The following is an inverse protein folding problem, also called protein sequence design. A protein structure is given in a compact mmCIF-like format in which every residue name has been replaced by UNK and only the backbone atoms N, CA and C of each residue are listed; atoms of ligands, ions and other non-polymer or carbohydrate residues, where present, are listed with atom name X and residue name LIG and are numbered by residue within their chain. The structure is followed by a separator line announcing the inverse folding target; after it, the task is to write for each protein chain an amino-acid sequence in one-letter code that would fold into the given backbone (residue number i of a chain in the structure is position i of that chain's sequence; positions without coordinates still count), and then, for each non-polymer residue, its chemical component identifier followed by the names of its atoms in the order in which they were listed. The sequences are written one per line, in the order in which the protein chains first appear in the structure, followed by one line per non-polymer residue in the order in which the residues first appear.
data_IF_995516876565
#
_entry.id   IF_995516876565
#
_cell.length_a   1.000
_cell.length_b   1.000
_cell.length_c   1.000
_cell.angle_alpha   90.00
_cell.angle_beta   90.00
_cell.angle_gamma   90.00
#
_symmetry.space_group_name_H-M   'P 1'
#
loop_
_entity.id
_entity.type
_entity.pdbx_description
1 polymer ?
#
# COMPACT_ATOMS: atom_id res chain seq x y z
N UNK A 1 3.49 -20.01 10.28
CA UNK A 1 3.17 -18.56 9.31
C UNK A 1 2.38 -17.91 9.52
N UNK A 2 1.40 -17.94 9.99
CA UNK A 2 0.08 -16.81 10.45
C UNK A 2 0.16 -15.98 11.80
N UNK A 3 1.20 -16.25 12.50
CA UNK A 3 1.76 -16.10 13.63
C UNK A 3 2.59 -14.74 13.73
N UNK A 4 3.41 -15.10 12.69
CA UNK A 4 4.53 -14.23 12.37
C UNK A 4 3.89 -13.15 11.93
N UNK A 5 2.72 -13.23 10.79
CA UNK A 5 2.27 -11.89 9.95
C UNK A 5 1.31 -11.08 10.63
N UNK A 6 0.46 -12.16 11.78
CA UNK A 6 -0.62 -11.27 12.48
C UNK A 6 0.52 -10.80 13.78
N UNK A 7 1.60 -10.47 14.12
CA UNK A 7 2.46 -9.88 15.03
C UNK A 7 3.25 -8.78 14.39
N UNK A 8 3.42 -9.04 12.70
CA UNK A 8 4.20 -8.17 11.84
C UNK A 8 3.04 -6.97 11.99
N UNK A 9 1.62 -7.15 11.36
CA UNK A 9 0.70 -6.74 11.01
C UNK A 9 0.21 -6.03 12.28
N UNK A 10 -0.06 -6.28 13.07
CA UNK A 10 0.25 -5.13 14.74
C UNK A 10 0.71 -4.99 15.09
N UNK A 11 2.56 -4.51 14.99
CA UNK A 11 3.40 -3.93 14.54
C UNK A 11 2.93 -2.43 13.83
N UNK A 12 2.75 -2.40 12.59
CA UNK A 12 2.60 -1.81 11.80
C UNK A 12 1.49 -0.80 12.09
N UNK A 13 0.04 -1.48 12.89
CA UNK A 13 -1.11 -0.92 13.50
C UNK A 13 -0.33 -0.25 15.30
N UNK A 14 0.03 -0.80 15.80
CA UNK A 14 0.63 -0.11 16.92
C UNK A 14 0.71 0.85 16.87
N UNK A 15 2.27 0.98 15.98
CA UNK A 15 2.86 2.21 15.54
C UNK A 15 2.36 3.24 14.39
N UNK A 16 1.98 4.53 14.75
CA UNK A 16 0.60 5.23 14.12
C UNK A 16 1.36 5.25 12.90
N UNK A 17 2.73 4.61 12.59
CA UNK A 17 3.15 4.60 10.84
C UNK A 17 2.24 4.35 10.23
N UNK A 18 1.52 2.45 10.31
CA UNK A 18 0.33 2.19 9.58
C UNK A 18 -0.51 3.10 8.97
N UNK A 19 -1.39 3.39 10.18
CA UNK A 19 -2.05 4.56 9.58
C UNK A 19 -1.68 6.04 9.08
N UNK A 20 -0.72 6.09 9.10
CA UNK A 20 -0.04 7.72 8.59
C UNK A 20 0.13 7.16 6.88
N UNK A 21 0.76 6.20 6.92
CA UNK A 21 0.86 5.62 5.27
C UNK A 21 -0.12 5.84 4.92
N UNK A 22 -1.41 5.26 4.98
CA UNK A 22 -2.68 4.86 4.56
C UNK A 22 -3.11 6.04 4.40
N UNK A 23 -3.59 7.10 5.59
CA UNK A 23 -3.77 8.50 5.01
C UNK A 23 -3.63 9.17 4.13
N UNK A 24 -1.72 9.38 4.12
CA UNK A 24 -0.96 9.93 3.55
C UNK A 24 -1.69 9.38 1.46
N UNK A 25 -1.76 8.16 1.41
CA UNK A 25 -1.87 7.32 0.15
C UNK A 25 -3.45 7.78 -0.06
N UNK A 26 -4.05 7.93 0.85
CA UNK A 26 -5.53 8.06 0.47
C UNK A 26 -5.77 9.59 0.09
N UNK A 27 -5.03 10.68 0.71
CA UNK A 27 -5.40 11.81 0.48
C UNK A 27 -4.46 12.61 -0.63
N UNK A 28 -3.65 11.81 -1.11
CA UNK A 28 -2.97 12.23 -2.73
C UNK A 28 -3.41 11.34 -3.48
N UNK A 29 -4.16 10.66 -3.13
CA UNK A 29 -5.29 10.01 -4.42
C UNK A 29 -6.38 10.65 -4.68
N UNK A 30 -6.64 11.31 -3.34
CA UNK A 30 -7.96 12.00 -3.61
C UNK A 30 -8.17 13.88 -4.36
N UNK A 31 -6.85 14.21 -3.87
CA UNK A 31 -6.40 15.02 -4.57
C UNK A 31 -5.49 14.79 -6.20
N UNK A 32 -5.16 13.83 -6.75
CA UNK A 32 -4.97 13.28 -8.07
C UNK A 32 -6.47 13.14 -8.90
N UNK A 33 -7.06 12.42 -8.29
CA UNK A 33 -8.62 12.32 -8.56
C UNK A 33 -9.52 13.26 -8.71
N UNK A 34 -9.67 14.62 -7.89
CA UNK A 34 -10.25 15.59 -8.23
C UNK A 34 -9.52 16.17 -9.31
N UNK A 35 -8.01 16.31 -9.26
CA UNK A 35 -7.59 16.86 -10.37
C UNK A 35 -7.54 16.57 -11.79
N UNK A 36 -7.41 15.82 -11.92
CA UNK A 36 -7.45 14.70 -13.20
C UNK A 36 -8.81 14.24 -13.44
N UNK A 37 -9.52 13.61 -12.72
CA UNK A 37 -10.69 13.13 -13.32
C UNK A 37 -12.14 14.05 -12.93
N UNK A 38 -12.14 15.01 -12.11
CA UNK A 38 -13.09 15.72 -12.06
C UNK A 38 -12.93 17.14 -12.39
N UNK A 39 -12.11 17.77 -12.00
CA UNK A 39 -11.50 19.17 -12.94
C UNK A 39 -11.14 19.13 -14.48
N UNK A 40 -10.10 17.98 -14.73
CA UNK A 40 -10.29 18.07 -15.74
C UNK A 40 -10.65 17.38 -16.95
N UNK A 41 -11.66 16.23 -16.49
CA UNK A 41 -12.46 15.67 -17.12
C UNK A 41 -12.33 14.25 -17.64
N UNK A 42 -10.70 14.07 -17.64
CA UNK A 42 -10.18 12.51 -17.90
C UNK A 42 -11.08 11.39 -17.34
N UNK A 43 -11.97 10.60 -18.38
CA UNK A 43 -12.55 9.59 -17.87
C UNK A 43 -11.25 7.81 -17.45
N UNK A 44 -10.06 8.53 -17.55
CA UNK A 44 -9.42 7.21 -17.55
C UNK A 44 -8.65 7.21 -16.14
N UNK A 45 -8.88 6.19 -14.70
CA UNK A 45 -8.30 6.70 -13.73
C UNK A 45 -6.77 6.73 -13.54
N UNK A 46 -6.26 5.77 -14.47
CA UNK A 46 -4.78 5.28 -14.79
C UNK A 46 -4.06 6.92 -14.58
N UNK A 47 -4.17 8.31 -15.13
CA UNK A 47 -3.78 9.19 -14.98
C UNK A 47 -3.26 9.79 -13.90
N UNK A 48 -4.21 8.80 -12.68
CA UNK A 48 -4.29 9.73 -11.35
C UNK A 48 -3.17 8.44 -10.60
N UNK A 49 -3.29 7.45 -10.98
CA UNK A 49 -2.59 5.95 -10.54
C UNK A 49 -0.86 6.68 -10.90
N UNK A 50 -0.93 6.81 -11.91
CA UNK A 50 0.50 7.32 -12.46
C UNK A 50 0.99 9.00 -11.72
N UNK A 51 -0.03 9.43 -11.41
CA UNK A 51 0.95 10.62 -10.29
C UNK A 51 0.91 10.33 -9.14
N UNK A 52 0.25 9.19 -8.69
CA UNK A 52 0.51 8.28 -7.31
C UNK A 52 1.33 7.57 -7.76
N UNK A 53 1.99 6.94 -8.27
CA UNK A 53 2.97 6.45 -8.16
C UNK A 53 4.52 7.34 -7.90
N UNK A 54 4.99 8.62 -8.37
CA UNK A 54 5.52 9.49 -7.71
C UNK A 54 5.67 9.41 -6.16
N UNK A 55 4.32 9.72 -5.58
CA UNK A 55 4.45 9.95 -3.93
C UNK A 55 4.73 7.75 -3.52
N UNK A 56 4.18 7.03 -4.17
CA UNK A 56 5.06 5.73 -3.83
C UNK A 56 6.41 5.72 -3.44
N UNK A 57 7.01 6.06 -4.73
CA UNK A 57 8.69 6.59 -4.30
C UNK A 57 9.13 6.75 -3.16
N UNK A 58 8.32 7.70 -2.56
CA UNK A 58 8.97 8.28 -1.31
C UNK A 58 8.30 7.32 -0.32
N UNK A 59 6.58 6.74 -0.48
CA UNK A 59 6.07 6.52 0.77
C UNK A 59 6.71 5.11 0.86
N UNK A 60 7.44 4.57 -0.11
CA UNK A 60 7.87 2.68 0.55
C UNK A 60 9.00 2.97 0.90
N UNK A 61 9.98 3.51 0.72
CA UNK A 61 11.58 3.81 1.43
C UNK A 61 10.43 3.79 3.15
N UNK A 62 10.01 4.54 3.32
CA UNK A 62 9.62 5.03 4.92
C UNK A 62 8.89 3.74 5.31
N UNK A 63 7.98 2.95 4.29
CA UNK A 63 7.24 1.73 4.98
C UNK A 63 8.42 0.53 5.44
N UNK A 64 9.41 0.45 4.41
CA UNK A 64 10.13 -0.74 4.67
C UNK A 64 11.34 -0.10 5.51
N UNK A 65 11.88 0.46 5.98
CA UNK A 65 13.18 1.41 6.36
C UNK A 65 12.86 1.46 7.73
N UNK A 66 11.43 1.40 8.18
CA UNK A 66 11.10 1.31 9.41
C UNK A 66 11.04 -0.17 9.85
N UNK A 67 10.51 -0.75 9.03
CA UNK A 67 10.60 -2.68 9.06
C UNK A 67 12.09 -2.91 9.32
N UNK A 68 13.19 -2.62 9.08
CA UNK A 68 14.30 -2.73 8.96
C UNK A 68 15.20 -2.20 10.09
N UNK A 69 14.87 -0.93 10.63
CA UNK A 69 15.57 0.05 11.45
C UNK A 69 15.07 -0.94 12.72
N UNK A 70 13.74 -1.40 13.21
CA UNK A 70 12.96 -1.92 14.17
C UNK A 70 13.99 -3.17 14.70
N UNK A 71 14.18 -4.11 13.84
CA UNK A 71 14.54 -5.01 13.50
C UNK A 71 15.99 -4.95 13.89
N UNK A 72 16.69 -4.12 13.41
CA UNK A 72 18.19 -4.12 13.76
C UNK A 72 18.37 -2.61 15.10
N UNK A 73 17.15 -1.97 15.64
CA UNK A 73 17.20 -1.74 17.25
C UNK A 73 16.91 -2.26 17.91
N UNK A 74 16.11 -3.10 18.09
CA UNK A 74 15.60 -3.91 19.06
C UNK A 74 16.54 -5.45 19.16
N UNK A 75 17.42 -5.31 18.44
CA UNK A 75 18.86 -6.68 18.58
C UNK A 75 17.98 -7.82 18.19
N UNK A 76 16.25 -8.36 17.85
CA UNK A 76 15.85 -9.38 17.43
C UNK A 76 16.40 -9.94 16.25
N UNK A 77 17.34 -9.43 15.35
CA UNK A 77 18.09 -10.17 14.29
C UNK A 77 18.88 -11.27 14.89
N UNK A 78 19.64 -11.27 16.05
CA UNK A 78 20.14 -12.09 16.75
C UNK A 78 19.09 -13.22 17.40
N UNK A 79 18.10 -13.43 18.08
CA UNK A 79 17.32 -13.61 18.26
C UNK A 79 16.04 -15.01 17.50
N UNK A 80 16.15 -13.88 16.31
CA UNK A 80 15.54 -14.73 15.23
C UNK A 80 16.54 -16.05 14.66
N UNK A 81 17.79 -15.46 14.60
CA UNK A 81 18.97 -16.18 13.61
C UNK A 81 19.10 -17.24 14.80
N UNK A 82 18.33 -17.46 16.03
CA UNK A 82 19.17 -18.31 17.23
C UNK A 82 17.89 -19.16 17.50
N UNK A 83 16.61 -18.61 17.41
CA UNK A 83 15.27 -19.50 17.14
C UNK A 83 14.66 -20.34 15.67
N UNK A 84 14.37 -21.61 16.40
CA UNK A 84 14.18 -22.77 15.18
C UNK A 84 12.99 -22.37 14.51
N UNK A 85 13.37 -21.04 13.64
CA UNK A 85 12.65 -20.69 13.02
C UNK A 85 12.73 -20.71 11.27
N UNK A 86 12.35 -21.25 10.45
CA UNK A 86 12.52 -21.10 8.85
C UNK A 86 12.77 -19.64 8.69
N UNK A 87 14.08 -18.43 7.85
CA UNK A 87 14.39 -17.61 7.60
C UNK A 87 13.19 -17.53 6.36
N UNK A 88 13.01 -18.16 6.18
CA UNK A 88 11.82 -17.90 4.71
C UNK A 88 10.47 -18.08 5.03
N UNK A 89 9.90 -18.39 6.33
CA UNK A 89 9.10 -18.06 7.27
C UNK A 89 8.98 -17.07 7.28
N UNK A 90 9.92 -16.19 7.76
CA UNK A 90 9.97 -14.86 8.11
C UNK A 90 9.61 -13.81 7.24
N UNK A 91 10.53 -14.03 6.26
CA UNK A 91 10.01 -13.00 5.15
C UNK A 91 9.14 -13.20 4.47
N UNK A 92 8.51 -14.32 3.92
CA UNK A 92 6.94 -14.35 3.61
C UNK A 92 5.97 -13.53 4.57
N UNK A 93 6.01 -13.42 6.10
CA UNK A 93 5.54 -13.03 7.13
C UNK A 93 5.63 -11.03 6.71
N UNK A 94 6.59 -11.21 6.80
CA UNK A 94 7.13 -9.52 6.46
C UNK A 94 6.46 -9.62 5.50
N UNK A 95 6.56 -9.73 4.00
CA UNK A 95 6.14 -9.30 2.98
C UNK A 95 4.88 -9.51 3.14
N UNK A 96 3.57 -10.73 3.10
CA UNK A 96 2.25 -10.61 2.90
C UNK A 96 2.26 -9.29 4.01
N UNK A 97 2.77 -8.61 5.60
CA UNK A 97 1.89 -7.80 6.42
C UNK A 97 1.92 -6.46 5.56
N UNK A 98 2.88 -6.34 4.73
CA UNK A 98 3.32 -5.14 4.03
C UNK A 98 2.11 -4.44 3.04
N UNK A 99 2.19 -5.68 2.06
CA UNK A 99 1.16 -5.91 0.90
C UNK A 99 -0.18 -6.22 1.39
N UNK A 100 -0.38 -6.43 2.90
CA UNK A 100 -2.07 -6.20 3.45
C UNK A 100 -2.19 -4.34 3.53
N UNK A 101 -1.10 -3.74 4.04
CA UNK A 101 -0.80 -2.45 4.84
C UNK A 101 -0.75 -1.56 3.09
N UNK A 102 -0.49 -2.15 2.35
CA UNK A 102 -0.63 -1.60 0.94
C UNK A 102 -2.05 -1.39 0.16
N UNK A 103 -2.71 -2.96 0.32
CA UNK A 103 -3.77 -3.19 -0.12
C UNK A 103 -5.14 -2.21 0.35
N UNK A 104 -4.99 -1.91 1.81
CA UNK A 104 -6.05 -0.68 1.77
C UNK A 104 -6.22 0.40 1.16
N UNK A 105 -5.23 0.73 0.96
CA UNK A 105 -5.33 2.58 0.41
C UNK A 105 -5.79 1.65 -1.12
N UNK A 106 -5.37 0.89 -1.84
CA UNK A 106 -5.71 -0.05 -2.85
C UNK A 106 -7.11 0.35 -3.10
N UNK A 107 -7.89 -0.45 -2.26
CA UNK A 107 -8.88 -1.10 -2.05
C UNK A 107 -9.53 -0.02 -2.27
N UNK A 108 -9.49 1.38 -1.25
CA UNK A 108 -9.98 2.72 -1.15
C UNK A 108 -10.04 3.12 -2.22
N UNK A 109 -9.32 3.06 -3.21
CA UNK A 109 -8.63 3.77 -4.76
C UNK A 109 -10.03 2.72 -5.70
N UNK A 110 -10.01 1.95 -5.30
CA UNK A 110 -11.00 0.75 -6.27
C UNK A 110 -12.53 1.62 -6.41
N UNK A 111 -12.84 2.33 -5.27
CA UNK A 111 -13.97 3.02 -5.45
C UNK A 111 -14.08 4.35 -6.68
N UNK A 112 -13.00 4.98 -6.84
CA UNK A 112 -12.81 5.85 -7.76
C UNK A 112 -13.14 5.59 -8.67
N UNK A 113 -12.86 4.43 -9.56
CA UNK A 113 -13.31 4.10 -11.14
C UNK A 113 -15.13 3.88 -11.13
N UNK A 114 -15.82 3.45 -9.96
CA UNK A 114 -16.80 3.25 -9.88
C UNK A 114 -17.91 5.35 -10.05
N UNK A 115 -17.34 5.96 -9.09
CA UNK A 115 -17.77 7.30 -9.34
C UNK A 115 -17.58 7.67 -10.29
N UNK A 116 -16.65 7.41 -10.97
CA UNK A 116 -16.12 7.84 -13.01
C UNK A 116 -17.42 6.97 -13.24
N UNK A 117 -17.64 6.27 -13.44
CA UNK A 117 -18.69 5.55 -14.25
C UNK A 117 -20.02 6.01 -13.50
N UNK A 118 -20.38 6.40 -12.36
CA UNK A 118 -21.72 6.77 -12.17
C UNK A 118 -21.87 8.04 -12.83
N UNK A 119 -21.13 8.86 -12.67
CA UNK A 119 -20.92 10.01 -13.75
C UNK A 119 -20.85 10.64 -14.99
N UNK A 120 -20.63 9.08 -15.20
CA UNK A 120 -19.70 9.67 -17.25
C UNK A 120 -19.52 8.24 -17.96
N UNK A 121 -18.87 8.05 -19.50
CA UNK A 121 -18.15 7.04 -19.55
C UNK A 121 -16.98 6.57 -18.87
N UNK A 122 -17.02 5.39 -18.10
CA UNK A 122 -15.81 4.72 -17.36
C UNK A 122 -15.24 3.88 -18.17
N UNK A 123 -13.92 3.74 -17.98
CA UNK A 123 -13.35 2.30 -18.68
C UNK A 123 -13.05 1.81 -17.37
N UNK A 124 -14.11 0.76 -17.00
CA UNK A 124 -13.42 0.39 -16.27
C UNK A 124 -12.64 -0.79 -16.03
N UNK A 125 -12.60 -1.97 -17.09
CA UNK A 125 -11.39 -2.29 -17.37
C UNK A 125 -10.14 -2.37 -17.45
N UNK A 126 -9.47 -1.20 -18.07
CA UNK A 126 -8.81 -0.56 -18.27
C UNK A 126 -8.53 0.00 -16.30
N UNK A 127 -8.54 0.46 -16.34
CA UNK A 127 -8.96 1.10 -14.39
C UNK A 127 -8.67 -0.14 -13.56
N UNK A 128 -9.31 -0.85 -13.56
CA UNK A 128 -9.25 -1.73 -12.82
C UNK A 128 -7.64 -2.87 -12.82
N UNK A 129 -7.70 -3.05 -14.60
CA UNK A 129 -6.35 -3.77 -14.76
C UNK A 129 -5.32 -2.54 -14.44
N UNK A 130 -5.15 -1.43 -14.11
CA UNK A 130 -4.35 -0.13 -13.78
C UNK A 130 -3.45 -0.53 -12.18
N UNK A 131 -5.43 -0.44 -11.53
CA UNK A 131 -4.99 -0.68 -10.38
C UNK A 131 -5.13 -1.67 -9.79
N UNK A 132 -4.98 -3.23 -10.07
CA UNK A 132 -4.26 -4.33 -10.43
C UNK A 132 -2.43 -4.22 -10.34
N UNK A 133 -2.25 -3.78 -11.74
CA UNK A 133 -1.36 -3.31 -11.82
C UNK A 133 -0.12 -2.74 -11.05
N UNK A 134 -0.77 -1.22 -10.16
CA UNK A 134 -0.50 -0.57 -9.08
C UNK A 134 0.13 -1.49 -8.22
N UNK A 135 -0.72 -2.11 -7.90
CA UNK A 135 -0.63 -3.49 -6.21
C UNK A 135 0.38 -4.05 -6.92
N UNK A 136 0.61 -4.87 -7.71
CA UNK A 136 1.99 -5.70 -7.78
C UNK A 136 3.21 -4.90 -7.92
N UNK A 137 3.14 -3.53 -8.29
CA UNK A 137 4.56 -2.98 -8.10
C UNK A 137 5.28 -2.41 -6.85
#
# INVERSE_FOLDING_TARGET
MTAIYKRELSSYFNSMIGYVFIAALVFFTGIYFMAYNIYSGYPHFSISLVSLMNILMFTIPILTMKSMAEERRSKTDQLLLTAPVSLTSVVMGKFFAMATVLAIPVVLAGFCPLIIAANGQAYLLSDYAALLAFFLM
#
